data_IF_079206747226
#
_entry.id   IF_079206747226
#
_cell.length_a   1.000
_cell.length_b   1.000
_cell.length_c   1.000
_cell.angle_alpha   90.00
_cell.angle_beta   90.00
_cell.angle_gamma   90.00
#
_symmetry.space_group_name_H-M   'P 1'
#
loop_
_entity.id
_entity.type
_entity.pdbx_description
1 polymer ?
#
# COMPACT_ATOMS: atom_id res chain seq x y z
N UNK A 1 -0.43 11.59 2.39
CA UNK A 1 0.74 11.77 2.42
C UNK A 1 0.96 12.74 3.71
N UNK A 2 2.07 12.98 4.22
CA UNK A 2 2.78 13.39 5.03
C UNK A 2 3.57 14.76 4.94
N UNK A 3 3.41 14.76 3.57
CA UNK A 3 4.64 15.85 2.71
C UNK A 3 3.76 16.37 1.29
N UNK A 4 3.26 17.38 1.55
CA UNK A 4 2.90 17.73 -0.28
C UNK A 4 3.47 18.04 -1.32
N UNK A 5 4.80 18.24 -1.01
CA UNK A 5 6.11 18.45 -1.71
C UNK A 5 6.23 16.76 -2.18
N UNK A 6 6.16 15.69 -1.68
CA UNK A 6 6.46 14.22 -1.96
C UNK A 6 5.25 14.00 -1.91
N UNK A 7 4.10 14.00 -3.50
CA UNK A 7 3.29 12.72 -3.72
C UNK A 7 3.59 11.80 -4.42
N UNK A 8 2.68 10.70 -4.86
CA UNK A 8 3.34 9.67 -5.18
C UNK A 8 2.62 9.60 -6.70
N UNK A 9 1.23 9.80 -6.25
CA UNK A 9 -0.05 9.51 -7.11
C UNK A 9 -0.83 11.22 -7.49
N UNK A 10 -1.27 11.29 -8.54
CA UNK A 10 -2.17 12.30 -9.06
C UNK A 10 -3.66 12.62 -7.70
N UNK A 11 -3.41 13.54 -7.25
CA UNK A 11 -4.86 13.49 -6.13
C UNK A 11 -4.88 12.89 -4.62
N UNK A 12 -3.23 12.47 -4.65
CA UNK A 12 -3.05 12.52 -3.30
C UNK A 12 -3.11 13.64 -2.41
N UNK A 13 -4.08 13.02 -0.89
CA UNK A 13 -4.24 14.05 -0.02
C UNK A 13 -2.98 13.86 0.84
N UNK A 14 -2.34 15.43 1.14
CA UNK A 14 -1.10 15.81 2.19
C UNK A 14 -1.81 16.32 3.24
N UNK A 15 -1.74 16.22 4.43
CA UNK A 15 -2.45 16.35 5.57
C UNK A 15 -0.77 16.86 6.19
N UNK A 16 -0.23 18.45 6.28
CA UNK A 16 0.66 18.66 7.19
C UNK A 16 0.70 19.74 8.06
N UNK A 17 -0.60 20.32 7.98
CA UNK A 17 -1.11 21.59 9.01
C UNK A 17 -3.20 20.73 9.04
N UNK A 18 -3.67 21.84 9.52
CA UNK A 18 -5.49 22.00 10.28
C UNK A 18 -5.85 22.33 8.98
N UNK A 19 -5.21 23.20 8.12
CA UNK A 19 -5.88 23.84 6.72
C UNK A 19 -7.07 23.51 6.13
N UNK A 20 -7.06 21.69 6.41
CA UNK A 20 -8.31 20.92 5.76
C UNK A 20 -8.91 20.21 6.41
N UNK A 21 -8.65 20.84 7.76
CA UNK A 21 -9.75 19.78 9.02
C UNK A 21 -10.65 19.74 9.01
N UNK A 22 -11.91 20.73 8.31
CA UNK A 22 -13.40 20.19 8.16
C UNK A 22 -13.79 19.37 7.37
N UNK A 23 -12.47 18.97 6.32
CA UNK A 23 -12.85 18.08 4.73
C UNK A 23 -12.22 16.76 5.66
N UNK A 24 -11.72 16.48 6.77
CA UNK A 24 -10.56 15.71 7.58
C UNK A 24 -12.03 14.87 8.39
N UNK A 25 -12.95 15.81 9.13
CA UNK A 25 -13.92 15.50 9.85
C UNK A 25 -14.89 15.01 9.48
N UNK A 26 -15.52 15.58 8.00
CA UNK A 26 -16.42 15.10 7.27
C UNK A 26 -16.39 13.62 6.94
N UNK A 27 -15.10 13.24 6.29
CA UNK A 27 -14.07 12.03 5.73
C UNK A 27 -14.60 11.07 7.06
N UNK A 28 -14.09 11.45 8.17
CA UNK A 28 -13.89 10.57 9.56
C UNK A 28 -15.50 10.11 9.56
N UNK A 29 -16.29 11.06 9.89
CA UNK A 29 -17.70 11.15 10.29
C UNK A 29 -18.19 10.33 8.89
N UNK A 30 -18.03 10.12 7.93
CA UNK A 30 -18.18 9.32 6.79
C UNK A 30 -17.84 7.79 7.25
N UNK A 31 -16.70 7.57 7.55
CA UNK A 31 -15.92 6.52 7.68
C UNK A 31 -16.70 5.82 8.89
N UNK A 32 -16.86 6.36 9.78
CA UNK A 32 -17.15 6.07 11.09
C UNK A 32 -18.63 5.73 11.48
N UNK A 33 -19.31 5.97 10.34
CA UNK A 33 -21.14 5.44 10.22
C UNK A 33 -21.14 4.17 10.99
N UNK A 34 -22.02 3.89 11.48
CA UNK A 34 -22.70 2.29 12.08
C UNK A 34 -21.54 1.51 13.20
N UNK A 35 -20.76 2.28 13.70
CA UNK A 35 -19.84 1.83 14.83
C UNK A 35 -18.74 1.48 13.93
N UNK A 36 -18.36 1.78 12.45
CA UNK A 36 -17.17 1.28 12.00
C UNK A 36 -15.76 1.78 12.47
N UNK A 37 -14.74 1.75 12.27
CA UNK A 37 -13.60 2.06 12.53
C UNK A 37 -13.09 2.63 11.34
N UNK A 38 -12.39 4.16 11.25
CA UNK A 38 -12.18 4.51 9.85
C UNK A 38 -10.39 4.95 10.06
N UNK A 39 -9.88 3.71 10.12
CA UNK A 39 -8.31 4.11 9.93
C UNK A 39 -7.29 4.76 8.90
N UNK A 40 -6.84 6.39 9.09
CA UNK A 40 -6.14 7.03 7.95
C UNK A 40 -4.58 5.97 7.59
N UNK A 41 -4.51 5.56 6.81
CA UNK A 41 -3.02 5.19 5.99
C UNK A 41 -2.17 6.79 6.14
N UNK A 42 -0.90 6.51 6.68
CA UNK A 42 -0.16 7.45 6.65
C UNK A 42 1.09 7.11 5.80
N UNK A 43 1.31 7.97 4.76
CA UNK A 43 2.94 7.27 3.77
C UNK A 43 3.55 8.75 3.39
N UNK A 44 4.68 8.27 3.37
CA UNK A 44 5.76 9.30 1.95
C UNK A 44 6.15 8.12 0.90
N UNK A 45 5.99 8.94 -0.26
CA UNK A 45 6.17 7.92 -1.46
C UNK A 45 7.65 7.54 -1.64
N UNK A 46 8.54 8.86 -0.99
CA UNK A 46 9.84 8.12 -0.95
C UNK A 46 10.13 7.95 -2.74
N UNK A 47 11.02 7.45 -3.56
CA UNK A 47 11.33 7.46 -5.01
C UNK A 47 9.86 6.84 -6.07
N UNK A 48 9.25 6.76 -5.06
CA UNK A 48 7.73 5.75 -5.47
C UNK A 48 6.76 7.24 -6.10
N UNK A 49 7.77 8.13 -6.99
CA UNK A 49 6.67 9.68 -7.64
C UNK A 49 7.16 9.43 -8.86
N UNK A 50 6.48 9.36 -9.77
CA UNK A 50 6.30 9.54 -11.18
C UNK A 50 6.94 10.80 -11.54
N UNK A 51 7.85 11.55 -12.38
CA UNK A 51 8.96 12.61 -12.48
C UNK A 51 7.75 14.11 -12.96
N UNK A 52 6.28 13.49 -13.68
CA UNK A 52 5.20 14.66 -13.79
C UNK A 52 4.51 14.75 -12.27
N UNK A 53 4.71 14.16 -11.68
CA UNK A 53 4.22 14.38 -9.89
C UNK A 53 5.09 15.27 -9.13
N UNK A 54 6.75 14.69 -9.66
CA UNK A 54 7.53 14.84 -8.07
C UNK A 54 8.81 14.84 -9.42
N UNK A 55 9.81 15.91 -9.18
CA UNK A 55 10.56 15.79 -9.83
C UNK A 55 12.16 16.15 -8.86
N UNK A 56 11.68 15.66 -7.63
CA UNK A 56 13.35 15.97 -6.47
C UNK A 56 12.47 15.22 -5.69
N UNK A 57 12.55 13.67 -5.77
CA UNK A 57 11.67 12.46 -5.00
C UNK A 57 12.80 12.58 -3.73
N UNK A 58 12.54 12.24 -2.49
CA UNK A 58 13.56 12.03 -1.64
C UNK A 58 13.50 10.57 -0.98
N UNK A 59 14.98 9.75 -1.04
CA UNK A 59 15.23 8.57 -0.43
C UNK A 59 16.28 8.29 0.50
N UNK A 60 16.51 6.97 0.88
CA UNK A 60 17.10 6.59 1.82
C UNK A 60 18.61 6.89 1.28
N UNK A 61 18.79 6.51 0.01
CA UNK A 61 20.23 6.68 -1.01
C UNK A 61 19.18 7.12 -2.32
N UNK A 62 20.77 8.21 -2.93
CA UNK A 62 20.18 8.43 -4.40
C UNK A 62 20.44 7.57 -5.04
N UNK A 63 20.60 8.18 -6.52
CA UNK A 63 20.92 7.44 -7.75
C UNK A 63 20.05 6.67 -8.78
N UNK A 64 20.55 6.96 -9.76
CA UNK A 64 19.39 6.54 -10.81
C UNK A 64 18.39 5.36 -11.06
N UNK A 65 16.99 5.47 -11.35
CA UNK A 65 16.54 4.35 -11.34
C UNK A 65 17.24 3.44 -12.92
N UNK A 66 17.59 2.39 -12.59
CA UNK A 66 18.27 1.45 -13.80
C UNK A 66 16.63 1.29 -14.58
N UNK A 67 16.68 1.11 -15.95
CA UNK A 67 16.20 0.27 -17.20
C UNK A 67 14.88 1.41 -17.90
N UNK A 68 14.48 1.00 -18.57
CA UNK A 68 13.53 1.56 -19.69
C UNK A 68 12.42 2.45 -19.09
N UNK A 69 12.15 1.79 -17.84
CA UNK A 69 11.39 2.79 -17.06
C UNK A 69 11.51 3.75 -16.06
N UNK A 70 12.89 3.81 -15.93
CA UNK A 70 13.81 5.25 -15.40
C UNK A 70 13.49 6.28 -15.34
N UNK A 71 13.22 6.39 -16.81
CA UNK A 71 12.89 7.67 -17.91
C UNK A 71 11.29 8.65 -17.36
N UNK A 72 10.74 7.90 -16.69
CA UNK A 72 9.59 8.14 -16.06
C UNK A 72 9.57 8.91 -14.58
N UNK A 73 10.23 8.41 -14.00
CA UNK A 73 11.00 9.00 -12.50
C UNK A 73 12.10 9.68 -12.73
N UNK A 74 12.01 10.57 -11.57
CA UNK A 74 13.39 11.37 -10.78
C UNK A 74 14.35 10.68 -10.57
N UNK A 75 15.49 11.38 -10.74
CA UNK A 75 16.50 10.80 -9.95
C UNK A 75 16.40 11.38 -7.86
N UNK A 76 16.35 10.45 -7.31
CA UNK A 76 16.10 10.74 -6.00
C UNK A 76 16.70 11.69 -5.41
N UNK A 77 16.74 12.37 -4.19
CA UNK A 77 17.93 12.73 -3.89
C UNK A 77 17.90 11.90 -2.40
N UNK A 78 18.90 12.08 -1.73
CA UNK A 78 19.43 11.31 -0.72
C UNK A 78 19.30 12.44 0.25
N UNK A 79 17.94 11.70 1.21
CA UNK A 79 17.87 12.01 2.46
C UNK A 79 19.58 12.52 3.41
N UNK A 80 19.30 13.57 4.18
CA UNK A 80 20.21 13.90 5.17
C UNK A 80 19.33 13.56 6.30
N UNK A 81 20.53 13.31 7.72
CA UNK A 81 19.59 12.89 9.26
C UNK A 81 18.48 14.06 9.76
N UNK A 82 19.19 14.95 9.22
CA UNK A 82 17.74 16.34 9.42
C UNK A 82 16.58 16.66 9.04
N UNK A 83 16.43 15.44 7.55
CA UNK A 83 15.23 15.50 6.79
C UNK A 83 14.75 14.51 7.10
N UNK A 84 15.63 13.64 7.62
CA UNK A 84 14.90 12.09 7.92
C UNK A 84 14.14 12.35 9.89
N UNK A 85 14.76 13.11 10.33
CA UNK A 85 14.02 13.35 11.56
C UNK A 85 12.72 14.57 11.25
N UNK A 86 12.79 15.33 10.16
CA UNK A 86 11.58 16.33 10.12
C UNK A 86 10.78 15.48 9.18
N UNK A 87 10.74 13.96 8.35
CA UNK A 87 9.87 13.50 7.50
C UNK A 87 9.14 12.60 9.40
N UNK A 88 10.07 12.09 10.36
CA UNK A 88 9.13 11.79 11.23
C UNK A 88 8.59 12.49 12.14
N UNK A 89 8.93 14.16 12.27
CA UNK A 89 7.56 14.89 12.77
C UNK A 89 6.44 15.06 12.08
N UNK A 90 6.50 14.87 10.45
CA UNK A 90 5.36 14.97 9.87
C UNK A 90 4.78 13.98 9.82
N UNK A 91 4.83 12.31 10.19
CA UNK A 91 4.38 11.23 10.64
C UNK A 91 3.23 11.77 11.58
N UNK A 92 3.95 12.26 12.91
CA UNK A 92 3.58 12.14 13.84
C UNK A 92 2.61 13.57 14.00
N UNK A 93 2.68 14.44 13.13
CA UNK A 93 2.22 15.65 12.66
C UNK A 93 0.64 15.27 12.29
N UNK A 94 1.27 14.66 11.08
CA UNK A 94 -0.24 13.64 10.42
C UNK A 94 -0.95 13.06 11.32
N UNK A 95 -0.65 12.39 12.22
CA UNK A 95 -1.34 11.33 12.87
C UNK A 95 -2.09 12.12 13.89
N UNK A 96 -1.94 13.24 14.32
CA UNK A 96 -2.25 14.19 15.65
C UNK A 96 -3.73 14.88 14.65
N UNK A 97 -3.25 15.15 13.68
CA UNK A 97 -4.41 15.69 12.98
C UNK A 97 -5.62 14.68 12.48
N UNK A 98 -5.13 13.01 12.12
CA UNK A 98 -5.78 12.28 11.82
C UNK A 98 -6.48 12.50 13.35
N UNK A 99 -6.27 11.97 14.84
CA UNK A 99 -6.63 11.83 15.64
C UNK A 99 -7.62 13.08 15.94
N UNK A 100 -7.75 14.50 15.78
CA UNK A 100 -7.91 15.49 16.21
C UNK A 100 -9.55 15.52 14.56
N UNK A 101 -8.89 15.26 13.71
CA UNK A 101 -10.26 15.02 12.87
C UNK A 101 -11.21 14.04 13.34
N UNK A 102 -11.25 12.94 13.76
CA UNK A 102 -11.67 11.94 14.38
C UNK A 102 -12.06 10.61 13.84
N UNK A 103 -10.54 10.37 12.97
CA UNK A 103 -10.08 8.76 12.63
C UNK A 103 -10.06 8.36 13.67
N UNK A 104 -10.70 6.79 13.77
CA UNK A 104 -10.40 5.95 14.74
C UNK A 104 -9.49 5.58 14.88
N UNK A 105 -8.09 5.60 14.52
CA UNK A 105 -6.43 4.77 14.20
C UNK A 105 -6.23 5.53 12.95
N UNK A 106 -4.93 4.86 12.91
CA UNK A 106 -3.80 5.30 12.04
C UNK A 106 -3.17 4.02 11.41
N UNK A 107 -2.86 3.86 10.52
CA UNK A 107 -1.87 2.69 9.70
C UNK A 107 -0.63 3.30 9.23
N UNK A 108 0.34 3.26 9.75
CA UNK A 108 1.80 3.63 9.31
C UNK A 108 2.61 2.70 7.67
N UNK A 109 2.47 3.60 6.81
CA UNK A 109 3.13 2.34 5.68
C UNK A 109 4.41 1.70 4.99
N UNK A 110 4.34 0.68 5.41
CA UNK A 110 5.96 -0.21 5.45
C UNK A 110 6.53 -0.51 4.87
N UNK A 111 5.73 -0.37 3.80
CA UNK A 111 5.47 -1.79 2.27
C UNK A 111 6.04 -0.92 0.75
N UNK A 112 5.41 -1.93 0.23
CA UNK A 112 5.43 -1.78 -1.19
C UNK A 112 6.44 -1.23 -1.87
N UNK A 113 7.45 -0.94 -1.29
CA UNK A 113 8.86 0.09 -2.07
C UNK A 113 8.79 1.62 -1.41
N UNK A 114 7.74 2.46 -0.88
CA UNK A 114 7.16 3.62 -0.08
C UNK A 114 8.64 3.64 0.57
N UNK A 115 8.56 5.16 0.97
CA UNK A 115 10.21 5.21 1.71
C UNK A 115 10.37 4.49 3.00
N UNK A 116 9.52 4.09 3.68
CA UNK A 116 9.70 3.52 5.28
C UNK A 116 10.61 1.79 4.69
N UNK A 117 9.51 1.28 3.61
CA UNK A 117 10.03 0.24 3.37
C UNK A 117 11.50 0.36 2.17
N UNK A 118 11.91 1.27 1.51
CA UNK A 118 13.18 1.52 1.15
C UNK A 118 14.45 1.83 1.72
N UNK A 119 13.94 2.17 3.20
CA UNK A 119 14.98 1.75 4.56
C UNK A 119 15.26 0.65 4.73
N UNK A 120 13.94 -0.13 4.59
CA UNK A 120 14.14 -1.83 5.28
C UNK A 120 15.14 -2.21 4.29
N UNK A 121 15.10 -1.95 2.79
CA UNK A 121 15.33 -3.08 1.77
C UNK A 121 17.10 -2.38 1.57
N UNK A 122 18.00 -3.46 1.60
CA UNK A 122 19.43 -3.40 1.67
C UNK A 122 19.46 -2.97 -0.01
N UNK A 123 18.63 -3.59 -0.77
CA UNK A 123 18.91 -2.77 -2.23
C UNK A 123 18.67 -1.64 -2.35
N UNK A 124 17.41 -0.67 -1.40
CA UNK A 124 17.30 0.81 -1.86
C UNK A 124 17.82 1.51 -0.43
N UNK A 125 18.41 1.10 0.17
CA UNK A 125 19.18 1.46 1.40
C UNK A 125 20.84 1.17 1.76
N UNK A 126 21.47 2.41 0.89
CA UNK A 126 23.03 1.95 0.89
C UNK A 126 24.29 3.00 1.72
N UNK A 127 22.76 3.23 2.37
CA UNK A 127 23.84 4.52 3.77
C UNK A 127 24.88 3.50 4.84
N UNK A 128 25.40 4.68 4.93
CA UNK A 128 26.64 3.94 5.85
C UNK A 128 26.77 4.34 7.20
N UNK A 129 25.59 5.34 7.50
CA UNK A 129 25.58 5.92 8.83
C UNK A 129 24.32 4.86 10.17
N UNK A 130 23.61 5.69 10.92
CA UNK A 130 22.72 5.11 11.68
C UNK A 130 21.91 4.44 11.12
N UNK A 131 21.37 5.13 9.93
CA UNK A 131 20.38 4.55 8.89
C UNK A 131 20.41 3.08 7.84
N UNK A 132 21.54 2.85 7.66
CA UNK A 132 21.67 2.02 6.54
C UNK A 132 22.58 1.02 7.53
N UNK A 133 22.80 -0.43 6.69
CA UNK A 133 24.01 -1.13 6.90
C UNK A 133 23.04 -2.57 7.76
N UNK A 134 23.13 -2.75 8.56
CA UNK A 134 22.32 -4.02 9.12
C UNK A 134 20.68 -3.71 9.58
N UNK A 135 19.68 -5.19 9.71
CA UNK A 135 18.35 -4.87 9.71
C UNK A 135 18.01 -3.91 11.20
N UNK A 136 18.80 -3.58 12.04
CA UNK A 136 18.65 -2.51 13.12
C UNK A 136 18.53 -1.58 12.48
N UNK A 137 19.83 -0.58 12.41
CA UNK A 137 20.23 0.14 11.34
C UNK A 137 18.86 0.65 10.05
N UNK A 138 18.88 -0.08 9.79
CA UNK A 138 17.93 -0.16 8.32
C UNK A 138 16.69 0.10 8.68
N UNK A 139 16.43 -0.37 10.13
CA UNK A 139 14.69 -0.35 10.57
C UNK A 139 14.33 0.98 11.81
N UNK A 140 15.64 1.81 11.87
CA UNK A 140 15.83 2.54 12.63
C UNK A 140 14.09 3.91 12.58
N UNK A 141 14.34 4.44 11.51
CA UNK A 141 13.67 5.16 10.88
C UNK A 141 12.36 4.81 11.18
N UNK A 142 11.66 3.55 11.06
CA UNK A 142 10.28 2.91 11.12
C UNK A 142 10.28 3.38 12.52
N UNK A 143 11.42 2.93 13.32
CA UNK A 143 10.86 2.46 14.72
C UNK A 143 11.03 4.04 15.18
N UNK A 144 11.87 5.03 15.18
CA UNK A 144 11.22 6.62 15.49
C UNK A 144 10.00 6.84 14.51
N UNK A 145 9.60 6.80 13.72
CA UNK A 145 8.04 7.21 12.94
C UNK A 145 7.63 6.88 13.94
N UNK A 146 7.32 5.46 14.40
CA UNK A 146 6.16 4.59 15.45
C UNK A 146 6.15 5.26 16.58
N UNK A 147 7.47 5.43 17.38
CA UNK A 147 7.45 6.29 19.09
C UNK A 147 7.15 7.55 18.05
N UNK A 148 7.21 8.07 17.09
CA UNK A 148 6.42 9.75 17.35
C UNK A 148 5.30 9.79 16.92
N UNK A 149 4.68 8.57 16.25
CA UNK A 149 3.07 9.02 16.27
C UNK A 149 2.69 8.19 17.44
N UNK A 150 3.16 7.15 18.13
CA UNK A 150 2.35 6.81 19.17
C UNK A 150 2.57 8.13 20.12
N UNK A 151 3.59 8.55 20.67
CA UNK A 151 3.82 9.81 21.34
C UNK A 151 2.74 10.76 21.02
N UNK A 152 2.75 11.33 19.84
CA UNK A 152 1.38 12.14 18.88
C UNK A 152 0.08 11.75 19.76
N UNK A 153 -0.23 10.37 19.38
CA UNK A 153 -1.75 10.17 19.06
C UNK A 153 -1.69 9.18 20.83
N UNK A 154 -0.91 9.17 21.64
CA UNK A 154 -1.48 8.58 22.88
C UNK A 154 -1.49 7.33 22.91
N UNK A 155 -1.48 6.51 23.86
CA UNK A 155 -1.59 4.59 23.98
C UNK A 155 -2.50 4.03 23.78
N UNK A 156 -4.06 4.83 23.84
CA UNK A 156 -5.35 3.79 23.40
C UNK A 156 -5.53 4.25 22.16
N UNK A 157 -5.43 4.84 21.10
CA UNK A 157 -5.08 5.55 19.94
C UNK A 157 -4.57 4.44 19.13
N UNK A 158 -5.32 3.46 18.19
CA UNK A 158 -4.86 2.50 17.44
C UNK A 158 -3.91 2.73 16.17
N UNK A 159 -2.72 2.21 16.25
CA UNK A 159 -1.51 2.28 15.62
C UNK A 159 -0.90 0.68 14.79
N UNK A 160 -1.36 0.87 13.55
CA UNK A 160 -1.09 -0.58 12.74
C UNK A 160 -0.08 0.18 12.48
N UNK A 161 1.13 -0.69 11.60
CA UNK A 161 1.85 -0.90 10.36
C UNK A 161 1.55 -2.03 9.56
N UNK A 162 1.34 -1.47 8.25
CA UNK A 162 1.28 -2.56 6.74
C UNK A 162 2.95 -2.47 6.63
N UNK A 163 3.15 -4.04 6.49
CA UNK A 163 4.78 -4.03 6.40
C UNK A 163 4.74 -5.35 5.00
N UNK A 164 6.00 -5.27 4.20
CA UNK A 164 6.11 -6.52 3.26
C UNK A 164 6.58 -7.63 4.01
N UNK A 165 6.40 -8.92 3.18
CA UNK A 165 6.42 -9.97 3.79
C UNK A 165 7.89 -10.28 3.43
N UNK A 166 8.19 -10.22 2.32
CA UNK A 166 8.96 -9.88 1.86
C UNK A 166 9.65 -8.75 0.53
N UNK A 167 10.50 -8.41 0.07
CA UNK A 167 10.62 -7.91 -1.20
C UNK A 167 10.87 -8.40 -2.96
N UNK A 168 10.33 -9.86 -2.61
CA UNK A 168 10.62 -10.63 -3.69
C UNK A 168 9.49 -10.26 -4.50
N UNK A 169 9.45 -9.96 -5.95
CA UNK A 169 8.47 -9.74 -7.13
C UNK A 169 7.68 -11.24 -6.50
N UNK A 170 6.47 -10.97 -6.57
CA UNK A 170 5.30 -11.95 -6.10
C UNK A 170 5.10 -12.82 -8.00
N UNK A 171 5.36 -11.97 -8.80
CA UNK A 171 5.39 -12.49 -10.43
C UNK A 171 6.90 -13.43 -10.42
N UNK A 172 8.02 -13.44 -9.79
CA UNK A 172 8.93 -14.12 -10.52
C UNK A 172 8.71 -15.65 -10.48
N UNK A 173 8.90 -16.53 -10.94
CA UNK A 173 9.25 -17.49 -11.11
C UNK A 173 10.39 -17.83 -10.29
N UNK A 174 10.60 -18.34 -9.04
CA UNK A 174 11.99 -18.72 -9.04
C UNK A 174 12.93 -19.08 -9.76
N UNK A 175 12.51 -20.25 -10.49
CA UNK A 175 13.30 -20.42 -11.33
C UNK A 175 13.89 -20.14 -12.46
N UNK A 176 14.04 -18.91 -12.69
CA UNK A 176 14.48 -18.23 -13.61
C UNK A 176 15.57 -17.39 -13.66
N UNK A 177 16.00 -17.33 -12.18
CA UNK A 177 17.35 -16.66 -12.07
C UNK A 177 18.12 -17.19 -10.57
N UNK A 178 19.10 -18.07 -10.96
CA UNK A 178 19.98 -18.42 -9.86
C UNK A 178 20.77 -17.51 -9.30
N UNK A 179 20.58 -16.39 -8.94
CA UNK A 179 20.53 -15.14 -8.42
C UNK A 179 20.47 -15.22 -6.89
N UNK A 180 21.38 -14.66 -5.97
CA UNK A 180 20.86 -14.31 -4.47
C UNK A 180 19.93 -12.98 -4.76
N UNK A 181 18.85 -13.22 -4.11
CA UNK A 181 18.22 -12.08 -3.49
C UNK A 181 18.59 -11.09 -2.88
N UNK A 182 18.70 -9.56 -2.98
CA UNK A 182 19.20 -8.98 -1.48
C UNK A 182 18.23 -7.54 -1.48
N UNK A 183 17.01 -7.97 -1.24
CA UNK A 183 16.04 -7.20 -1.19
C UNK A 183 15.49 -7.42 0.16
N UNK A 184 14.30 -6.84 1.34
CA UNK A 184 14.20 -7.12 2.11
C UNK A 184 13.32 -8.34 2.33
N UNK A 185 14.14 -9.72 3.33
CA UNK A 185 13.71 -10.68 3.82
C UNK A 185 12.80 -11.10 4.49
N UNK A 186 11.80 -12.50 4.42
CA UNK A 186 11.10 -12.69 5.13
C UNK A 186 11.45 -13.01 6.83
N UNK A 187 12.85 -13.20 7.04
CA UNK A 187 13.26 -13.22 8.26
C UNK A 187 13.44 -12.26 8.61
N UNK A 188 14.10 -11.05 8.02
CA UNK A 188 14.28 -9.63 8.47
C UNK A 188 12.72 -8.95 8.79
N UNK A 189 11.47 -9.55 8.13
CA UNK A 189 10.25 -9.32 8.23
C UNK A 189 9.79 -9.49 9.36
N UNK A 190 9.79 -10.82 9.41
CA UNK A 190 9.55 -11.32 11.07
C UNK A 190 9.97 -10.53 12.22
N UNK A 191 11.29 -10.57 12.45
CA UNK A 191 12.75 -9.83 13.17
C UNK A 191 11.79 -8.21 13.26
N UNK A 192 11.72 -7.62 12.31
CA UNK A 192 10.47 -5.90 12.43
C UNK A 192 9.40 -6.32 13.04
N UNK A 193 8.83 -7.30 12.56
CA UNK A 193 7.42 -7.31 13.42
C UNK A 193 7.42 -7.84 14.67
N UNK A 194 8.69 -8.81 15.94
CA UNK A 194 8.50 -8.78 17.41
C UNK A 194 9.07 -7.42 17.69
N UNK A 195 10.24 -6.55 16.75
CA UNK A 195 10.64 -5.44 17.42
C UNK A 195 9.44 -4.57 17.62
N UNK A 196 8.67 -4.45 16.34
CA UNK A 196 7.14 -3.45 16.39
C UNK A 196 6.02 -4.24 17.79
N UNK A 197 6.05 -5.28 18.00
CA UNK A 197 5.30 -5.89 19.29
C UNK A 197 5.65 -5.73 20.76
N UNK A 198 7.37 -5.60 20.63
CA UNK A 198 7.91 -4.67 21.97
C UNK A 198 7.51 -3.55 21.96
N UNK A 199 7.51 -3.10 21.07
CA UNK A 199 7.08 -1.75 21.34
C UNK A 199 5.55 -0.62 21.42
N UNK A 200 4.71 -1.78 21.03
CA UNK A 200 2.97 -1.81 21.55
C UNK A 200 2.29 -0.93 19.96
N UNK A 201 2.84 -1.36 18.75
CA UNK A 201 1.70 -1.85 17.85
C UNK A 201 0.29 -2.61 17.97
N UNK A 202 -0.16 -1.83 17.93
CA UNK A 202 -1.54 -2.70 17.80
C UNK A 202 -2.25 -3.55 17.14
N UNK A 203 -1.79 -3.46 15.70
CA UNK A 203 -2.03 -4.32 14.41
C UNK A 203 -0.75 -4.41 13.45
N UNK A 204 -0.75 -6.03 12.93
CA UNK A 204 0.46 -5.78 11.75
C UNK A 204 -0.29 -6.56 10.55
N UNK A 205 -0.11 -5.23 9.60
CA UNK A 205 -1.34 -5.39 8.43
C UNK A 205 0.75 -5.96 7.43
N UNK A 206 -0.15 -7.39 7.01
CA UNK A 206 0.82 -7.82 6.39
C UNK A 206 0.40 -7.90 4.43
N UNK A 207 1.36 -7.42 4.00
CA UNK A 207 1.14 -7.35 2.31
C UNK A 207 2.75 -7.67 2.13
N UNK A 208 2.71 -7.51 0.32
CA UNK A 208 4.19 -7.97 -0.08
C UNK A 208 4.46 -7.85 -1.15
N UNK A 209 5.28 -7.60 -1.76
CA UNK A 209 6.16 -7.78 -3.42
C UNK A 209 6.71 -6.10 -3.32
N UNK A 210 8.19 -5.94 -4.01
CA UNK A 210 7.96 -5.07 -4.73
C UNK A 210 7.48 -4.16 -6.09
N UNK A 211 7.93 -3.06 -5.61
CA UNK A 211 7.71 -2.64 -7.44
C UNK A 211 7.94 -3.09 -8.75
N UNK A 212 8.82 -3.81 -8.69
CA UNK A 212 9.52 -4.33 -10.05
C UNK A 212 8.41 -5.46 -10.16
N UNK A 213 7.29 -6.37 -10.05
CA UNK A 213 6.22 -6.77 -10.66
C UNK A 213 4.94 -6.60 -9.41
N UNK A 214 3.79 -5.97 -9.11
CA UNK A 214 2.79 -6.17 -8.75
C UNK A 214 2.45 -7.08 -9.25
N UNK A 215 1.62 -7.98 -8.52
CA UNK A 215 0.58 -9.03 -9.68
C UNK A 215 -0.51 -8.04 -9.95
N UNK A 216 -1.11 -7.16 -9.23
CA UNK A 216 -2.49 -5.98 -9.25
C UNK A 216 -1.98 -5.16 -10.51
N UNK A 217 -1.38 -5.19 -11.08
CA UNK A 217 -0.63 -4.17 -12.56
C UNK A 217 -0.90 -4.84 -13.77
N UNK A 218 -1.08 -5.94 -13.77
CA UNK A 218 -1.21 -6.77 -15.01
C UNK A 218 -3.23 -7.04 -15.91
N UNK A 219 -3.26 -6.92 -17.02
CA UNK A 219 -4.64 -7.28 -17.16
C UNK A 219 -5.06 -8.54 -16.68
N UNK A 220 -3.94 -9.26 -16.47
CA UNK A 220 -4.19 -10.49 -15.98
C UNK A 220 -4.34 -10.50 -14.52
N UNK A 221 -4.42 -10.08 -14.05
CA UNK A 221 -4.32 -10.11 -12.66
C UNK A 221 -5.63 -10.88 -12.11
N UNK A 222 -6.57 -10.45 -12.73
CA UNK A 222 -7.34 -11.22 -12.16
C UNK A 222 -6.85 -12.91 -12.30
N UNK A 223 -6.40 -13.13 -13.70
CA UNK A 223 -6.45 -14.41 -14.08
C UNK A 223 -5.24 -15.26 -13.02
N UNK A 224 -4.51 -14.72 -12.79
CA UNK A 224 -3.21 -14.92 -11.99
C UNK A 224 -3.33 -14.67 -10.26
N UNK A 225 -4.50 -14.24 -9.84
CA UNK A 225 -5.41 -14.36 -8.57
C UNK A 225 -5.68 -15.56 -8.55
N UNK A 226 -7.00 -15.65 -9.24
CA UNK A 226 -7.65 -16.86 -9.64
C UNK A 226 -6.93 -18.27 -9.44
N UNK A 227 -5.29 -18.12 -10.04
CA UNK A 227 -4.47 -19.17 -10.15
C UNK A 227 -4.06 -19.65 -8.56
N UNK A 228 -3.61 -18.58 -8.11
CA UNK A 228 -3.21 -18.52 -7.10
C UNK A 228 -3.61 -18.10 -5.26
N UNK A 229 -5.05 -17.95 -5.91
CA UNK A 229 -5.97 -18.18 -4.01
C UNK A 229 -5.20 -16.52 -3.64
N UNK A 230 -5.46 -16.57 -1.88
CA UNK A 230 -4.76 -16.36 -1.28
C UNK A 230 -3.76 -15.57 -1.21
N UNK A 231 -3.09 -14.76 -0.73
CA UNK A 231 -1.66 -14.07 -1.04
C UNK A 231 -1.42 -14.22 0.49
N UNK A 232 0.41 -14.79 0.52
CA UNK A 232 1.29 -14.84 1.64
C UNK A 232 0.72 -15.64 2.54
N UNK A 233 -0.06 -16.76 2.50
CA UNK A 233 -0.64 -17.72 3.20
C UNK A 233 0.43 -18.07 4.20
N UNK A 234 1.46 -18.69 2.98
CA UNK A 234 2.54 -19.58 3.70
C UNK A 234 3.23 -18.53 4.62
N UNK A 235 3.90 -17.58 4.41
CA UNK A 235 4.04 -16.36 5.01
C UNK A 235 3.71 -16.35 6.72
N UNK A 236 2.30 -15.97 6.16
CA UNK A 236 1.42 -15.90 7.47
C UNK A 236 1.45 -17.07 8.29
N UNK A 237 1.35 -17.88 7.62
CA UNK A 237 1.51 -19.84 8.71
C UNK A 237 2.98 -19.37 9.41
N UNK A 238 3.64 -18.92 8.92
CA UNK A 238 5.31 -18.68 9.55
C UNK A 238 5.30 -17.72 10.73
N UNK A 239 4.53 -16.96 10.46
CA UNK A 239 4.20 -15.71 11.08
C UNK A 239 3.17 -16.33 12.61
N UNK A 240 2.28 -17.20 12.20
CA UNK A 240 1.43 -18.06 13.67
C UNK A 240 2.40 -18.61 14.72
N UNK A 241 1.95 -17.74 15.85
CA UNK A 241 2.64 -18.07 16.94
C UNK A 241 3.89 -17.46 17.40
N UNK A 242 4.62 -16.58 16.36
CA UNK A 242 5.71 -15.76 16.31
C UNK A 242 5.29 -14.36 17.01
N UNK A 243 3.95 -13.95 17.06
CA UNK A 243 3.56 -12.23 17.35
C UNK A 243 1.85 -13.02 18.19
N UNK A 244 1.83 -12.37 19.49
CA UNK A 244 0.42 -11.83 19.95
C UNK A 244 0.08 -10.66 19.65
N UNK A 245 0.31 -9.91 19.27
CA UNK A 245 -0.32 -8.71 18.25
C UNK A 245 -0.89 -9.07 17.52
N UNK A 246 -2.12 -8.50 17.17
CA UNK A 246 -3.08 -9.61 16.06
C UNK A 246 -2.46 -8.93 14.67
N UNK A 247 -2.47 -9.92 13.86
CA UNK A 247 -2.29 -9.56 12.18
C UNK A 247 -3.35 -9.56 11.06
N UNK A 248 -3.35 -8.61 10.77
CA UNK A 248 -4.22 -8.43 9.19
C UNK A 248 -3.27 -9.33 8.52
N UNK A 249 -4.35 -9.90 7.23
CA UNK A 249 -3.82 -10.78 6.06
C UNK A 249 -4.28 -9.73 4.78
N UNK A 250 -3.94 -9.10 3.85
CA UNK A 250 -4.12 -7.94 2.63
C UNK A 250 -3.71 -8.80 1.81
N UNK A 251 -4.78 -9.33 0.87
CA UNK A 251 -4.62 -9.93 -0.32
C UNK A 251 -4.90 -11.57 -0.55
N UNK A 252 -5.61 -11.52 -2.51
CA UNK A 252 -6.22 -12.50 -2.75
C UNK A 252 -7.54 -12.75 -2.41
N UNK A 253 -7.87 -12.22 -1.24
CA UNK A 253 -9.28 -12.40 -0.63
C UNK A 253 -10.57 -12.34 -1.75
N UNK A 254 -11.48 -13.53 -2.19
CA UNK A 254 -12.72 -13.28 -2.63
C UNK A 254 -13.78 -13.33 -2.70
N UNK A 255 -14.16 -14.84 -1.52
CA UNK A 255 -14.97 -15.33 -1.43
C UNK A 255 -15.01 -15.54 -0.03
N UNK A 256 -16.79 -15.77 1.03
CA UNK A 256 -16.24 -16.23 2.53
C UNK A 256 -15.78 -17.10 2.75
N UNK A 257 -15.42 -18.20 2.04
CA UNK A 257 -14.78 -19.72 2.41
C UNK A 257 -13.25 -19.60 2.26
N UNK A 258 -12.61 -19.21 1.66
CA UNK A 258 -11.15 -19.09 2.14
C UNK A 258 -10.94 -17.37 3.33
N UNK A 259 -11.85 -16.88 3.27
CA UNK A 259 -11.69 -15.79 4.60
C UNK A 259 -11.99 -16.66 5.77
N UNK A 260 -12.98 -17.38 6.17
CA UNK A 260 -13.37 -18.53 7.10
C UNK A 260 -12.36 -19.49 7.46
N UNK A 261 -12.09 -20.02 6.23
CA UNK A 261 -10.44 -20.73 6.77
C UNK A 261 -9.15 -20.26 6.97
N UNK A 262 -9.11 -19.35 6.66
CA UNK A 262 -8.22 -18.10 6.77
C UNK A 262 -8.12 -17.44 8.59
N UNK A 263 -9.05 -17.25 9.09
CA UNK A 263 -9.62 -17.09 10.25
C UNK A 263 -9.55 -18.28 11.26
N UNK A 264 -10.38 -19.51 10.90
CA UNK A 264 -10.49 -20.99 11.19
C UNK A 264 -8.97 -21.72 11.80
N UNK A 265 -8.26 -21.52 10.49
CA UNK A 265 -6.71 -22.12 10.55
C UNK A 265 -5.99 -21.08 11.76
N UNK A 266 -6.24 -20.09 11.88
CA UNK A 266 -5.27 -18.89 12.74
C UNK A 266 -4.28 -18.03 11.93
N UNK A 267 -4.16 -18.17 10.59
CA UNK A 267 -3.27 -17.37 10.31
C UNK A 267 -3.33 -15.94 10.12
N UNK A 268 -4.72 -15.44 10.20
CA UNK A 268 -4.45 -14.21 10.44
C UNK A 268 -5.73 -13.93 11.39
N UNK A 269 -6.19 -12.37 12.30
CA UNK A 269 -7.17 -12.55 13.29
C UNK A 269 -7.62 -10.90 12.29
N UNK A 270 -7.24 -10.77 11.15
CA UNK A 270 -8.17 -9.61 10.17
C UNK A 270 -8.01 -9.99 8.98
N UNK A 271 -9.24 -10.31 8.23
CA UNK A 271 -9.37 -9.88 6.69
C UNK A 271 -8.98 -8.61 6.06
N UNK A 272 -7.95 -8.04 5.27
CA UNK A 272 -7.69 -7.47 4.93
C UNK A 272 -8.43 -7.49 2.73
N UNK A 273 -9.06 -6.56 2.62
CA UNK A 273 -10.34 -6.32 1.16
C UNK A 273 -10.24 -5.17 0.26
N UNK A 274 -9.55 -5.30 -0.31
CA UNK A 274 -9.38 -4.12 -1.23
C UNK A 274 -10.45 -3.70 -2.73
N UNK A 275 -9.94 -4.62 -3.44
CA UNK A 275 -10.12 -4.29 -5.05
C UNK A 275 -11.74 -4.84 -5.03
N UNK A 276 -12.56 -5.96 -3.84
CA UNK A 276 -13.63 -6.27 -4.41
C UNK A 276 -14.53 -5.02 -3.71
N UNK A 277 -14.19 -4.61 -2.46
CA UNK A 277 -15.11 -3.62 -2.30
C UNK A 277 -15.22 -2.59 -3.25
N UNK A 278 -14.61 -2.06 -3.93
CA UNK A 278 -14.84 -1.27 -5.14
C UNK A 278 -16.34 -1.72 -6.26
N UNK A 279 -16.44 -3.03 -6.21
CA UNK A 279 -17.33 -4.04 -6.66
C UNK A 279 -18.92 -4.27 -6.29
N UNK A 280 -18.66 -4.33 -4.88
CA UNK A 280 -19.72 -4.65 -4.13
C UNK A 280 -18.91 -4.43 -2.60
N UNK A 281 -19.27 -2.92 -2.23
CA UNK A 281 -19.02 -2.14 -1.18
C UNK A 281 -19.71 -2.86 0.48
N UNK A 282 -20.75 -3.20 -0.09
CA UNK A 282 -21.81 -4.16 1.16
C UNK A 282 -21.08 -5.39 1.44
N UNK A 283 -19.95 -6.21 0.73
CA UNK A 283 -19.46 -7.54 0.81
C UNK A 283 -19.11 -7.81 1.79
N UNK A 284 -18.99 -7.05 3.51
CA UNK A 284 -18.62 -7.72 4.62
C UNK A 284 -19.95 -8.37 5.14
N UNK A 285 -21.12 -7.11 5.17
CA UNK A 285 -22.62 -7.11 5.37
C UNK A 285 -22.66 -8.60 5.24
N UNK A 286 -22.92 -8.59 3.20
CA UNK A 286 -23.51 -9.78 2.40
C UNK A 286 -23.06 -10.99 3.63
N UNK A 287 -21.31 -11.26 3.50
CA UNK A 287 -20.91 -12.31 3.85
C UNK A 287 -21.50 -12.53 5.37
N UNK A 288 -21.32 -11.44 6.58
CA UNK A 288 -21.27 -11.87 7.78
C UNK A 288 -23.16 -11.79 8.42
N UNK A 289 -24.00 -11.59 7.74
CA UNK A 289 -25.59 -11.79 7.95
C UNK A 289 -26.17 -12.10 7.07
N UNK A 290 -25.88 -12.03 5.52
CA UNK A 290 -27.08 -13.04 4.63
C UNK A 290 -25.97 -13.78 3.81
N UNK A 291 -24.82 -14.37 4.53
CA UNK A 291 -24.26 -15.51 4.98
C UNK A 291 -24.19 -15.82 3.13
N UNK A 292 -23.71 -15.07 2.46
CA UNK A 292 -23.23 -15.24 1.32
C UNK A 292 -21.78 -15.66 0.95
N UNK A 293 -22.18 -16.90 0.39
CA UNK A 293 -21.34 -18.06 0.00
C UNK A 293 -20.30 -18.01 -1.66
N UNK A 294 -21.04 -17.03 -2.22
CA UNK A 294 -19.93 -16.36 -3.23
C UNK A 294 -18.70 -15.96 -3.96
N UNK A 295 -18.11 -15.54 -4.82
CA UNK A 295 -16.83 -14.97 -5.20
C UNK A 295 -17.30 -13.98 -5.39
N UNK A 296 -16.21 -12.79 -5.40
CA UNK A 296 -16.24 -11.47 -6.53
C UNK A 296 -15.25 -11.62 -7.15
N UNK A 297 -15.89 -11.88 -8.57
CA UNK A 297 -15.28 -12.12 -10.13
C UNK A 297 -14.97 -10.02 -10.00
N UNK A 298 -13.25 -10.18 -10.36
CA UNK A 298 -12.83 -9.41 -11.11
C UNK A 298 -13.54 -9.33 -12.53
N UNK A 299 -13.34 -7.92 -13.12
CA UNK A 299 -13.32 -7.81 -14.51
C UNK A 299 -12.48 -7.60 -15.48
N UNK A 300 -12.43 -8.54 -16.36
CA UNK A 300 -10.70 -8.30 -17.39
C UNK A 300 -11.42 -7.12 -17.75
N UNK A 301 -10.34 -5.72 -17.39
CA UNK A 301 -10.08 -4.85 -18.41
C UNK A 301 -9.36 -4.69 -19.10
N UNK A 302 -10.62 -4.24 -20.29
CA UNK A 302 -9.79 -4.07 -21.87
C UNK A 302 -10.02 -2.72 -23.03
N UNK A 303 -9.61 -1.70 -23.41
CA UNK A 303 -10.24 -0.82 -24.50
C UNK A 303 -10.76 -1.47 -25.22
N UNK A 304 -10.54 -2.79 -25.93
CA UNK A 304 -11.12 -3.78 -26.71
C UNK A 304 -9.72 -3.39 -27.85
N UNK A 305 -8.89 -2.68 -27.81
CA UNK A 305 -7.97 -2.10 -28.79
C UNK A 305 -6.05 -2.91 -28.29
N UNK A 306 -5.60 -3.53 -28.52
CA UNK A 306 -4.18 -4.39 -28.14
C UNK A 306 -3.25 -3.78 -27.71
N UNK A 307 -3.25 -2.87 -28.88
CA UNK A 307 -1.91 -1.84 -28.69
C UNK A 307 -2.27 -0.73 -27.33
N UNK A 308 -3.33 -0.69 -27.60
CA UNK A 308 -3.83 0.72 -26.07
C UNK A 308 -3.66 -0.35 -24.64
N UNK A 309 -3.93 -1.66 -25.04
CA UNK A 309 -3.87 -2.08 -23.73
C UNK A 309 -2.66 -2.84 -23.17
N UNK A 310 -1.74 -3.19 -24.43
CA UNK A 310 -0.21 -3.37 -23.93
C UNK A 310 0.36 -1.89 -23.08
N UNK A 311 0.31 -0.69 -24.14
CA UNK A 311 0.80 0.39 -23.75
C UNK A 311 0.34 0.89 -22.13
N UNK A 312 -0.55 0.50 -22.00
CA UNK A 312 -1.20 1.31 -20.58
C UNK A 312 -2.19 0.10 -19.87
N UNK A 313 -1.98 -0.57 -19.80
CA UNK A 313 -2.61 -2.15 -18.64
C UNK A 313 -2.59 -1.80 -17.37
N UNK A 314 -1.26 -1.54 -16.94
CA UNK A 314 -1.42 -1.17 -15.56
C UNK A 314 -2.22 -0.12 -15.23
N UNK A 315 -2.20 0.95 -15.73
CA UNK A 315 -3.12 2.57 -15.88
C UNK A 315 -4.21 2.25 -15.87
N UNK A 316 -4.45 1.48 -16.62
CA UNK A 316 -6.14 1.19 -17.29
C UNK A 316 -7.10 0.62 -16.12
N UNK A 317 -6.38 -0.49 -15.76
CA UNK A 317 -6.80 -1.33 -14.09
C UNK A 317 -6.44 -0.45 -13.27
N UNK A 318 -5.90 0.34 -12.69
CA UNK A 318 -5.98 1.20 -11.73
C UNK A 318 -7.35 2.44 -12.06
N UNK A 319 -7.28 3.29 -13.11
CA UNK A 319 -7.99 4.02 -13.46
C UNK A 319 -9.43 3.35 -13.67
N UNK A 320 -9.93 2.20 -13.60
CA UNK A 320 -10.70 1.17 -13.75
C UNK A 320 -11.47 1.79 -12.14
N UNK A 321 -10.56 1.07 -11.32
CA UNK A 321 -11.20 1.03 -9.96
C UNK A 321 -11.33 2.72 -9.55
N UNK A 322 -10.74 3.41 -9.70
CA UNK A 322 -10.43 4.73 -9.33
C UNK A 322 -12.44 5.14 -9.53
N UNK A 323 -12.57 4.77 -11.19
CA UNK A 323 -14.15 5.28 -12.01
C UNK A 323 -14.79 4.53 -10.54
N UNK A 324 -14.91 3.29 -10.62
CA UNK A 324 -15.88 2.61 -9.56
C UNK A 324 -15.84 3.33 -8.13
N UNK A 325 -14.78 3.68 -7.64
CA UNK A 325 -14.70 4.43 -6.26
C UNK A 325 -15.41 5.62 -6.76
N UNK A 326 -14.96 6.38 -7.78
CA UNK A 326 -15.90 7.88 -7.45
C UNK A 326 -17.36 7.99 -7.80
N UNK A 327 -18.14 6.20 -8.78
CA UNK A 327 -19.16 6.48 -8.77
C UNK A 327 -19.66 6.23 -7.36
N UNK A 328 -19.25 5.34 -6.47
CA UNK A 328 -19.81 5.20 -5.11
C UNK A 328 -19.77 6.42 -4.41
N UNK A 329 -18.63 7.32 -4.66
CA UNK A 329 -18.09 8.52 -3.97
C UNK A 329 -19.55 9.20 -4.19
N UNK A 330 -20.19 9.15 -5.37
CA UNK A 330 -21.21 10.20 -6.13
C UNK A 330 -22.65 9.50 -6.26
N UNK A 331 -22.28 8.34 -4.76
CA UNK A 331 -24.01 7.61 -4.49
C UNK A 331 -24.43 6.87 -5.60
N UNK A 332 -23.94 6.71 -6.80
CA UNK A 332 -24.33 5.45 -7.77
C UNK A 332 -23.28 4.10 -7.41
N UNK A 333 -24.05 3.08 -7.60
CA UNK A 333 -23.64 1.42 -7.88
C UNK A 333 -22.58 1.47 -8.49
N UNK A 334 -21.42 0.82 -8.22
CA UNK A 334 -20.45 0.08 -9.40
C UNK A 334 -21.21 -0.93 -10.73
N UNK A 335 -20.08 -0.49 -11.89
CA UNK A 335 -20.53 -0.71 -13.10
C UNK A 335 -19.71 -1.70 -13.43
N UNK A 336 -19.93 -3.28 -13.37
CA UNK A 336 -18.62 -4.08 -13.59
C UNK A 336 -18.59 -4.06 -15.47
N UNK A 337 -19.21 -3.35 -16.20
CA UNK A 337 -19.89 -3.34 -17.86
C UNK A 337 -18.88 -2.08 -18.15
N UNK A 338 -18.27 -1.22 -17.31
CA UNK A 338 -17.91 -0.29 -18.24
C UNK A 338 -16.66 -0.76 -18.76
N UNK A 339 -16.47 0.04 -19.74
CA UNK A 339 -15.24 -0.72 -20.43
C UNK A 339 -13.72 -0.10 -20.39
N UNK A 340 -12.55 -0.15 -20.87
CA UNK A 340 -11.27 0.45 -20.38
C UNK A 340 -11.03 1.48 -20.65
N UNK A 341 -11.95 1.95 -22.00
CA UNK A 341 -11.31 3.08 -22.97
C UNK A 341 -12.06 4.09 -22.00
N UNK A 342 -13.56 3.95 -21.03
CA UNK A 342 -14.15 5.39 -20.50
C UNK A 342 -13.53 5.04 -19.42
N UNK A 343 -12.50 4.34 -19.04
CA UNK A 343 -11.94 4.58 -17.91
C UNK A 343 -10.78 5.44 -17.89
N UNK A 344 -10.30 4.69 -18.86
CA UNK A 344 -8.70 5.83 -19.38
C UNK A 344 -9.53 7.34 -20.02
N UNK A 345 -10.20 7.93 -20.48
CA UNK A 345 -11.13 8.81 -20.84
C UNK A 345 -11.44 9.47 -19.48
N UNK A 346 -12.16 8.67 -18.11
CA UNK A 346 -12.15 9.32 -16.58
C UNK A 346 -10.80 9.66 -16.46
N UNK A 347 -9.96 8.79 -16.63
CA UNK A 347 -8.49 9.05 -15.69
C UNK A 347 -7.80 10.64 -16.11
N UNK A 348 -7.80 10.76 -17.71
CA UNK A 348 -7.27 11.70 -18.41
C UNK A 348 -8.49 12.85 -18.24
N UNK A 349 -9.28 12.95 -17.74
CA UNK A 349 -10.86 14.29 -17.59
C UNK A 349 -10.24 14.58 -16.22
N UNK A 350 -9.74 13.60 -15.16
CA UNK A 350 -9.89 13.57 -13.45
C UNK A 350 -8.32 14.38 -13.27
N UNK A 351 -7.24 13.65 -14.06
CA UNK A 351 -5.79 14.22 -13.54
C UNK A 351 -5.09 14.37 -14.71
N UNK A 352 -5.40 15.39 -16.05
CA UNK A 352 -5.18 15.61 -16.93
C UNK A 352 -4.29 14.51 -18.12
N UNK A 353 -3.08 15.05 -19.12
CA UNK A 353 -2.31 13.75 -19.79
C UNK A 353 -1.19 13.01 -18.91
N UNK A 354 -0.76 14.01 -17.89
CA UNK A 354 -0.21 13.09 -16.62
C UNK A 354 -0.88 11.86 -15.87
N UNK A 355 -2.16 11.24 -15.88
CA UNK A 355 -2.50 10.02 -16.34
C UNK A 355 -2.04 8.93 -16.94
N UNK A 356 -1.44 9.34 -18.06
CA UNK A 356 -1.03 8.28 -18.56
C UNK A 356 0.64 8.22 -18.46
N UNK A 357 0.93 8.91 -17.55
CA UNK A 357 2.31 8.67 -17.30
C UNK A 357 2.36 7.64 -16.03
N UNK A 358 2.96 6.24 -16.36
CA UNK A 358 3.31 5.21 -15.56
C UNK A 358 3.66 5.34 -14.02
N UNK A 359 2.14 5.28 -13.58
CA UNK A 359 2.26 5.27 -12.08
C UNK A 359 3.49 4.65 -11.15
N UNK A 360 3.97 3.27 -11.42
CA UNK A 360 4.87 3.18 -10.62
C UNK A 360 5.49 2.20 -11.55
N UNK A 361 6.83 1.71 -11.70
CA UNK A 361 7.75 1.00 -11.89
C UNK A 361 7.05 -0.40 -12.55
N UNK A 362 7.75 -0.68 -13.81
CA UNK A 362 7.60 -2.15 -14.21
C UNK A 362 9.19 -2.28 -13.67
N UNK A 363 9.66 -3.85 -13.43
CA UNK A 363 10.69 -4.27 -12.98
C UNK A 363 11.30 -5.09 -14.10
N UNK A 364 12.99 -5.28 -14.72
CA UNK A 364 13.30 -5.36 -15.55
C UNK A 364 12.61 -7.10 -16.26
N UNK A 365 12.79 -7.05 -17.05
CA UNK A 365 13.20 -7.90 -18.42
C UNK A 365 13.88 -9.42 -18.12
#
# INVERSE_FOLDING_TARGET
>A
MVDRTQLGEPGNVAVEDERDLDMLRRWAAAGTRNGAHCWMQINHPGRQSPITINQHPYAPSGGKLEGDYGRFFAEPTALTVEQIHDIVRRFATTARIAKKAGFTGVEIHAAHGYLINQFLSPEDNRRTDEYGGDIEHRSRFLFEVFAAVREAVGPDFPVAVKLNSSDVPIAVKIDERGGSFSGFDEKESIWVMKQLEKRGVDLIDISGGTLEKPVIQTNSGALEDRRRGVYFTEFARRVKGELTVPVALTGGFRNARDMERALDEGITQMIGIARPLALVPDLPKRIIRDRWEGSVDLPWVTTGVKALDRAFGGILVISWFELQMNRIGHGKRPDPRIGGLRALCFAIGKHGPAALAPRRRKGHQ
#
